data_IF_451501469894
#
_entry.id   IF_451501469894
#
_cell.length_a   1.000
_cell.length_b   1.000
_cell.length_c   1.000
_cell.angle_alpha   90.00
_cell.angle_beta   90.00
_cell.angle_gamma   90.00
#
_symmetry.space_group_name_H-M   'P 1'
#
loop_
_entity.id
_entity.type
_entity.pdbx_description
1 polymer ?
#
# COMPACT_ATOMS: atom_id res chain seq x y z
N UNK A 1 -37.84 -48.35 18.49
CA UNK A 1 -37.24 -48.55 17.14
C UNK A 1 -36.36 -47.03 16.45
N UNK A 2 -35.22 -47.11 16.38
CA UNK A 2 -34.12 -45.54 15.57
C UNK A 2 -33.87 -45.55 14.30
N UNK A 3 -34.74 -44.99 13.16
CA UNK A 3 -34.35 -45.37 12.15
C UNK A 3 -33.31 -44.17 11.75
N UNK A 4 -32.02 -44.99 11.73
CA UNK A 4 -31.14 -44.12 11.35
C UNK A 4 -30.76 -44.33 9.65
N UNK A 5 -31.36 -43.27 8.49
CA UNK A 5 -31.01 -42.85 7.67
C UNK A 5 -30.19 -42.32 7.19
N UNK A 6 -29.09 -43.36 7.06
CA UNK A 6 -27.54 -42.12 6.52
C UNK A 6 -28.24 -42.07 5.63
N UNK A 7 -27.02 -40.95 5.10
CA UNK A 7 -27.03 -40.41 3.15
C UNK A 7 -26.84 -41.32 2.78
N UNK A 8 -27.39 -41.41 1.76
CA UNK A 8 -26.75 -42.61 0.44
C UNK A 8 -25.32 -42.36 0.05
N UNK A 9 -24.77 -42.96 -0.38
CA UNK A 9 -23.54 -43.01 -1.02
C UNK A 9 -23.09 -42.41 -2.01
N UNK A 10 -24.77 -42.68 -3.15
CA UNK A 10 -24.92 -41.93 -4.59
C UNK A 10 -25.29 -40.47 -4.42
N UNK A 11 -25.18 -40.17 -3.22
CA UNK A 11 -25.58 -38.52 -2.94
C UNK A 11 -24.82 -37.66 -2.55
N UNK A 12 -23.79 -38.19 -1.72
CA UNK A 12 -22.14 -38.14 -1.37
C UNK A 12 -21.74 -37.95 -2.48
N UNK A 13 -21.45 -38.37 -3.58
CA UNK A 13 -20.37 -38.60 -4.43
C UNK A 13 -20.92 -37.63 -5.61
N UNK A 14 -22.29 -37.30 -5.90
CA UNK A 14 -22.98 -36.20 -6.35
C UNK A 14 -22.61 -34.67 -5.83
N UNK A 15 -22.71 -34.50 -4.43
CA UNK A 15 -22.46 -33.80 -4.07
C UNK A 15 -21.07 -33.15 -4.20
N UNK A 16 -19.86 -34.36 -3.85
CA UNK A 16 -18.47 -33.53 -4.44
C UNK A 16 -17.96 -33.68 -5.65
N UNK A 17 -18.58 -34.39 -6.58
CA UNK A 17 -18.92 -34.01 -8.33
C UNK A 17 -19.16 -32.65 -8.35
N UNK A 18 -19.89 -31.99 -7.65
CA UNK A 18 -20.35 -30.66 -8.09
C UNK A 18 -19.72 -29.68 -7.55
N UNK A 19 -19.34 -29.73 -6.25
CA UNK A 19 -18.09 -29.02 -5.67
C UNK A 19 -17.07 -29.05 -6.27
N UNK A 20 -16.79 -29.97 -6.95
CA UNK A 20 -15.57 -30.04 -7.62
C UNK A 20 -15.47 -29.33 -8.85
N UNK A 21 -16.71 -28.91 -9.50
CA UNK A 21 -16.49 -28.35 -10.59
C UNK A 21 -16.89 -26.93 -10.11
N UNK A 22 -17.19 -26.45 -9.23
CA UNK A 22 -17.80 -24.75 -8.62
C UNK A 22 -16.31 -24.18 -8.07
N UNK A 23 -15.48 -25.04 -7.36
CA UNK A 23 -13.92 -24.78 -7.12
C UNK A 23 -13.15 -24.28 -8.01
N UNK A 24 -12.95 -25.50 -9.19
CA UNK A 24 -12.50 -25.48 -10.00
C UNK A 24 -12.42 -24.09 -10.88
N UNK A 25 -13.43 -23.88 -11.23
CA UNK A 25 -14.24 -22.45 -12.13
C UNK A 25 -13.84 -21.05 -11.24
N UNK A 26 -14.18 -21.17 -9.82
CA UNK A 26 -14.11 -20.01 -8.92
C UNK A 26 -12.41 -19.57 -8.69
N UNK A 27 -11.34 -20.43 -8.49
CA UNK A 27 -10.31 -20.46 -7.81
C UNK A 27 -9.36 -19.32 -8.63
N UNK A 28 -9.11 -19.29 -9.83
CA UNK A 28 -8.28 -18.64 -10.70
C UNK A 28 -9.09 -16.91 -11.17
N UNK A 29 -10.49 -17.19 -10.76
CA UNK A 29 -11.00 -16.08 -10.43
C UNK A 29 -10.80 -15.31 -8.99
N UNK A 30 -10.72 -15.93 -8.26
CA UNK A 30 -10.65 -15.67 -6.47
C UNK A 30 -9.26 -15.09 -6.49
N UNK A 31 -8.46 -15.75 -7.18
CA UNK A 31 -6.54 -15.59 -7.04
C UNK A 31 -6.56 -13.93 -7.63
N UNK A 32 -7.33 -13.55 -8.71
CA UNK A 32 -7.00 -12.49 -9.41
C UNK A 32 -7.89 -10.96 -8.45
N UNK A 33 -8.70 -11.41 -7.89
CA UNK A 33 -9.98 -10.68 -7.24
C UNK A 33 -8.92 -10.02 -5.76
N UNK A 34 -8.46 -10.97 -5.12
CA UNK A 34 -7.78 -11.24 -3.95
C UNK A 34 -6.53 -10.05 -4.06
N UNK A 35 -5.86 -10.27 -5.22
CA UNK A 35 -4.39 -9.47 -6.16
C UNK A 35 -5.22 -8.04 -6.00
N UNK A 36 -5.98 -8.18 -7.17
CA UNK A 36 -6.78 -6.55 -6.71
C UNK A 36 -6.81 -5.98 -5.75
N UNK A 37 -7.92 -6.63 -4.93
CA UNK A 37 -7.92 -5.91 -3.44
C UNK A 37 -7.06 -5.69 -2.75
N UNK A 38 -5.54 -6.20 -2.83
CA UNK A 38 -4.33 -5.98 -2.20
C UNK A 38 -3.73 -4.84 -2.66
N UNK A 39 -3.79 -4.76 -4.00
CA UNK A 39 -3.43 -3.75 -5.16
C UNK A 39 -3.95 -1.90 -4.43
N UNK A 40 -5.70 -2.53 -4.34
CA UNK A 40 -6.24 -0.85 -4.35
C UNK A 40 -6.20 -0.82 -2.28
N UNK A 41 -5.25 -1.79 -1.68
CA UNK A 41 -5.69 -1.25 0.06
C UNK A 41 -3.43 -0.93 -0.15
N UNK A 42 -3.03 -1.49 -1.27
CA UNK A 42 -1.26 -0.63 -1.12
C UNK A 42 -1.71 0.87 -1.46
N UNK A 43 -2.20 0.77 -2.68
CA UNK A 43 -2.93 2.15 -3.24
C UNK A 43 -3.29 3.48 -2.13
N UNK A 44 -4.28 2.92 -1.27
CA UNK A 44 -5.05 3.58 0.13
C UNK A 44 -3.35 4.18 0.06
N UNK A 45 -2.93 3.22 1.47
CA UNK A 45 -1.75 3.41 1.79
C UNK A 45 -1.03 4.65 1.61
N UNK A 46 -0.66 4.79 0.29
CA UNK A 46 0.34 5.47 -1.03
C UNK A 46 -0.69 6.82 -0.73
N UNK A 47 -1.53 6.94 -1.05
CA UNK A 47 -2.37 8.37 -0.96
C UNK A 47 -2.46 8.65 0.44
N UNK A 48 -2.71 8.03 1.36
CA UNK A 48 -2.44 8.47 2.93
C UNK A 48 -1.55 9.44 3.18
N UNK A 49 -0.07 8.56 2.76
CA UNK A 49 1.32 9.21 2.98
C UNK A 49 1.53 10.26 1.79
N UNK A 50 1.05 10.62 0.69
CA UNK A 50 1.02 11.70 -0.16
C UNK A 50 0.29 12.82 0.68
N UNK A 51 -0.90 12.28 1.05
CA UNK A 51 -1.84 13.46 1.40
C UNK A 51 -0.90 14.39 3.00
N UNK A 52 -0.46 12.86 3.91
CA UNK A 52 -0.15 13.70 5.52
C UNK A 52 1.51 14.50 4.46
N UNK A 53 2.13 13.71 4.07
CA UNK A 53 3.81 14.66 2.75
C UNK A 53 3.20 16.05 2.65
N UNK A 54 1.66 16.17 1.99
CA UNK A 54 1.78 18.09 1.10
C UNK A 54 0.79 18.56 2.53
N UNK A 55 0.48 17.69 3.59
CA UNK A 55 0.09 18.10 4.62
C UNK A 55 1.04 19.26 5.25
N UNK A 56 2.38 18.48 5.45
CA UNK A 56 3.18 18.64 6.29
C UNK A 56 4.15 19.99 5.35
N UNK A 57 4.28 19.89 4.47
CA UNK A 57 5.22 20.61 3.39
C UNK A 57 3.83 22.23 2.59
N UNK A 58 2.32 21.86 3.17
CA UNK A 58 1.81 23.24 2.86
C UNK A 58 1.18 24.05 3.64
N UNK A 59 1.90 23.68 5.20
CA UNK A 59 1.66 24.59 6.56
C UNK A 59 3.09 25.42 6.34
N UNK A 60 2.70 26.63 6.23
CA UNK A 60 3.28 27.49 5.80
C UNK A 60 4.47 27.96 7.38
N UNK A 61 3.74 27.66 8.56
CA UNK A 61 4.54 28.21 10.00
C UNK A 61 5.86 26.68 9.91
N UNK A 62 5.47 25.54 9.54
CA UNK A 62 6.47 24.24 9.34
C UNK A 62 7.01 24.75 8.31
N UNK A 63 7.27 24.98 7.13
CA UNK A 63 7.92 25.01 6.26
C UNK A 63 9.13 26.09 5.91
N UNK A 64 9.00 27.29 6.80
CA UNK A 64 9.65 28.44 7.08
C UNK A 64 10.30 27.87 8.84
N UNK A 65 9.66 27.27 9.33
CA UNK A 65 10.88 27.09 10.59
C UNK A 65 11.33 25.36 10.02
N UNK A 66 11.30 24.76 9.14
CA UNK A 66 12.69 23.91 8.15
C UNK A 66 13.28 25.05 7.67
N UNK A 67 13.07 25.55 6.74
CA UNK A 67 14.07 26.27 6.60
C UNK A 67 15.08 27.03 7.11
N UNK A 68 14.29 28.01 7.95
CA UNK A 68 15.16 28.88 9.31
C UNK A 68 16.13 27.70 9.76
N UNK A 69 15.95 26.28 9.92
CA UNK A 69 17.02 25.59 10.74
C UNK A 69 18.21 24.79 9.34
N UNK A 70 18.19 25.52 8.60
CA UNK A 70 18.85 25.43 7.06
C UNK A 70 18.96 23.96 6.87
N UNK A 71 17.57 23.62 6.90
CA UNK A 71 16.97 21.96 6.16
C UNK A 71 16.10 22.55 5.03
N UNK A 72 15.86 21.58 4.19
CA UNK A 72 15.30 22.10 2.83
C UNK A 72 14.46 20.26 2.67
N UNK A 73 13.42 20.19 2.42
CA UNK A 73 12.91 18.79 2.07
C UNK A 73 11.80 18.86 0.76
N UNK A 74 13.28 19.10 0.21
CA UNK A 74 13.65 19.16 -1.31
C UNK A 74 13.62 18.09 -1.88
N UNK A 75 13.90 16.66 -1.42
CA UNK A 75 14.51 15.46 -1.90
C UNK A 75 13.60 14.19 -2.62
N UNK A 76 14.44 13.36 -2.60
CA UNK A 76 13.54 12.18 -2.92
C UNK A 76 14.11 11.10 -2.10
N UNK A 77 13.41 9.70 -1.61
CA UNK A 77 14.07 8.66 -0.89
C UNK A 77 12.86 8.17 -0.53
N UNK A 78 13.01 6.96 0.17
CA UNK A 78 12.43 6.45 1.18
C UNK A 78 11.40 6.60 2.05
N UNK A 79 9.77 6.28 2.01
CA UNK A 79 9.59 7.31 3.34
C UNK A 79 10.01 6.61 4.65
N UNK A 80 10.38 5.79 4.64
CA UNK A 80 11.29 5.02 6.11
C UNK A 80 11.99 5.82 6.43
N UNK A 81 13.33 6.76 5.51
CA UNK A 81 14.26 7.02 6.06
C UNK A 81 13.98 9.16 6.13
N UNK A 82 12.59 9.10 6.25
CA UNK A 82 12.26 10.81 6.27
C UNK A 82 12.72 10.93 7.60
N UNK A 83 13.74 11.82 8.16
CA UNK A 83 14.07 11.94 9.42
C UNK A 83 13.31 13.17 10.43
N UNK A 84 13.07 12.94 11.43
CA UNK A 84 12.59 14.03 12.50
C UNK A 84 13.78 15.02 12.35
N UNK A 85 15.00 15.37 11.69
CA UNK A 85 15.76 16.36 11.90
C UNK A 85 15.40 17.15 10.96
N UNK A 86 14.31 16.95 9.97
CA UNK A 86 13.84 18.25 8.93
C UNK A 86 12.25 18.60 9.75
N UNK A 87 11.99 19.77 10.25
CA UNK A 87 10.32 20.10 10.43
C UNK A 87 9.65 19.71 10.02
N UNK A 88 9.43 20.11 8.65
CA UNK A 88 8.39 19.26 7.49
C UNK A 88 8.39 17.58 7.88
N UNK A 89 9.67 17.17 7.87
CA UNK A 89 9.66 15.86 8.47
C UNK A 89 8.70 14.99 9.57
N UNK A 90 9.07 15.78 10.61
CA UNK A 90 8.66 15.71 12.37
C UNK A 90 6.95 16.10 11.62
N UNK A 91 6.59 17.18 10.89
CA UNK A 91 5.10 17.43 10.83
C UNK A 91 4.50 16.19 10.08
N UNK A 92 5.42 15.50 8.96
CA UNK A 92 4.68 14.34 7.98
C UNK A 92 3.90 13.37 9.35
N UNK A 93 5.24 12.62 10.38
CA UNK A 93 4.84 12.01 11.26
C UNK A 93 3.92 11.87 12.15
N UNK A 94 3.93 13.18 12.92
CA UNK A 94 2.93 13.85 13.41
C UNK A 94 1.57 13.46 12.60
N UNK A 95 1.27 13.99 11.29
CA UNK A 95 -0.18 13.88 10.62
C UNK A 95 0.25 12.40 10.61
N UNK A 96 0.77 11.23 10.22
CA UNK A 96 0.31 9.55 10.05
C UNK A 96 0.48 9.48 11.73
N UNK A 97 0.29 9.93 12.85
CA UNK A 97 0.49 9.50 14.01
C UNK A 97 1.37 9.04 14.85
N UNK A 98 2.75 8.87 14.13
CA UNK A 98 3.76 8.32 14.60
C UNK A 98 5.15 9.05 14.85
N UNK A 99 6.28 7.89 15.38
CA UNK A 99 7.37 9.23 15.25
C UNK A 99 8.45 8.58 14.11
N UNK A 100 9.89 9.36 13.79
CA UNK A 100 10.35 8.89 12.94
C UNK A 100 10.94 7.02 12.92
N UNK A 101 10.85 6.73 11.84
CA UNK A 101 10.79 5.45 11.63
C UNK A 101 9.63 4.29 13.25
N UNK A 102 8.68 4.82 13.22
CA UNK A 102 7.51 3.87 13.49
C UNK A 102 7.00 3.70 12.65
N UNK A 103 7.37 2.52 12.83
CA UNK A 103 6.87 1.62 11.66
C UNK A 103 5.42 1.67 11.40
N UNK A 104 4.97 2.34 11.03
CA UNK A 104 3.89 2.60 9.51
C UNK A 104 4.54 1.48 8.83
N UNK A 105 3.85 0.62 9.18
CA UNK A 105 4.04 -1.04 8.69
C UNK A 105 3.28 -1.07 7.56
N UNK A 106 3.87 -0.10 6.49
CA UNK A 106 3.57 -0.29 4.73
C UNK A 106 3.60 -1.87 4.73
N UNK A 107 2.95 -2.51 5.30
CA UNK A 107 2.83 -4.28 4.96
C UNK A 107 2.13 -4.09 3.76
N UNK A 108 2.76 -3.59 2.08
CA UNK A 108 2.40 -3.76 1.31
C UNK A 108 2.13 -4.90 1.12
N UNK A 109 0.92 -5.32 0.49
CA UNK A 109 -0.08 -6.87 0.56
C UNK A 109 0.03 -7.06 -0.85
N UNK A 110 -0.12 -6.52 -1.76
CA UNK A 110 0.22 -6.61 -3.11
C UNK A 110 1.70 -7.47 -3.46
N UNK A 111 1.22 -8.29 -4.13
CA UNK A 111 2.16 -9.52 -4.94
C UNK A 111 3.75 -9.27 -5.46
N UNK A 112 3.89 -7.72 -5.64
CA UNK A 112 4.90 -7.39 -6.17
C UNK A 112 5.40 -6.50 -5.38
N UNK A 113 4.67 -5.72 -4.61
CA UNK A 113 5.14 -5.02 -2.91
C UNK A 113 5.85 -5.59 -2.25
N UNK A 114 5.09 -6.82 -1.88
CA UNK A 114 5.72 -7.72 -0.60
C UNK A 114 7.43 -7.56 -0.36
N UNK A 115 8.32 -6.77 -1.42
CA UNK A 115 9.80 -6.23 -1.02
C UNK A 115 10.29 -5.16 -1.37
N UNK A 116 8.66 -4.19 -2.13
CA UNK A 116 9.21 -3.24 -2.19
C UNK A 116 9.50 -2.13 -0.99
N UNK A 117 9.61 -0.72 -1.25
CA UNK A 117 9.79 0.12 -0.09
C UNK A 117 8.89 1.07 -0.91
N UNK A 118 8.01 2.31 0.24
CA UNK A 118 7.73 3.14 -0.22
C UNK A 118 8.50 4.38 -0.53
N UNK A 119 8.18 5.26 -1.91
CA UNK A 119 9.47 5.88 -1.74
C UNK A 119 9.05 7.24 -2.33
N UNK A 120 9.05 8.56 -1.83
CA UNK A 120 8.63 9.81 -2.42
C UNK A 120 9.99 10.69 -3.60
N UNK A 121 9.20 11.72 -4.34
CA UNK A 121 10.22 12.61 -4.66
C UNK A 121 9.52 13.95 -4.55
N UNK A 122 10.40 15.31 -3.80
CA UNK A 122 9.24 16.62 -3.81
C UNK A 122 10.09 17.01 -5.44
N UNK A 123 9.02 17.46 -6.26
CA UNK A 123 9.02 17.68 -7.29
C UNK A 123 9.29 19.38 -7.66
N UNK A 124 9.26 19.98 -6.67
CA UNK A 124 9.06 21.41 -6.31
C UNK A 124 7.38 22.17 -6.23
N UNK A 125 7.56 23.63 -5.56
CA UNK A 125 6.26 23.95 -5.46
C UNK A 125 5.15 23.18 -5.02
N UNK A 126 4.95 22.74 -3.60
CA UNK A 126 4.31 21.98 -2.92
C UNK A 126 3.75 20.56 -4.20
N UNK A 127 4.41 20.18 -5.08
CA UNK A 127 4.61 18.75 -5.59
C UNK A 127 4.85 17.93 -5.46
N UNK A 128 4.43 16.81 -5.02
CA UNK A 128 5.48 15.81 -3.98
C UNK A 128 4.47 14.35 -5.28
N UNK A 129 5.37 13.19 -5.25
CA UNK A 129 4.93 12.10 -6.03
C UNK A 129 5.45 10.79 -5.07
N UNK A 130 4.38 9.91 -4.61
CA UNK A 130 4.65 8.79 -3.33
C UNK A 130 4.16 7.40 -4.36
N UNK A 131 5.45 6.51 -4.13
CA UNK A 131 5.48 5.19 -5.30
C UNK A 131 6.05 4.01 -4.82
N UNK A 132 5.57 2.88 -5.10
CA UNK A 132 6.31 1.63 -4.02
C UNK A 132 6.86 1.68 -5.01
N UNK A 133 8.30 1.46 -4.98
CA UNK A 133 9.60 0.92 -5.82
C UNK A 133 9.34 -0.79 -6.37
N UNK A 134 9.57 -0.59 -7.17
CA UNK A 134 10.06 -1.90 -7.83
C UNK A 134 8.69 -2.94 -8.02
N UNK A 135 7.22 -2.42 -8.41
CA UNK A 135 6.31 -2.31 -8.85
C UNK A 135 5.83 -1.69 -10.25
N UNK A 136 4.49 -2.15 -11.05
CA UNK A 136 3.60 -1.46 -12.14
C UNK A 136 2.33 -1.18 -11.38
N UNK A 137 1.60 -0.54 -12.47
CA UNK A 137 0.13 -0.43 -11.72
C UNK A 137 -0.89 -1.41 -11.48
N UNK A 138 -0.35 -2.43 -11.52
CA UNK A 138 -1.00 -3.60 -11.26
C UNK A 138 -0.24 -4.32 -10.20
N UNK A 139 0.62 -4.05 -9.24
CA UNK A 139 0.81 -4.33 -8.35
C UNK A 139 1.98 -5.45 -8.54
N UNK A 140 1.93 -5.86 -10.09
CA UNK A 140 3.02 -6.87 -10.48
C UNK A 140 4.86 -6.64 -9.97
N UNK A 141 5.34 -7.52 -9.95
CA UNK A 141 6.98 -6.97 -9.98
C UNK A 141 7.32 -7.00 -11.07
N UNK A 142 7.85 -5.36 -11.41
CA UNK A 142 8.39 -4.64 -12.13
C UNK A 142 9.93 -3.67 -11.45
N UNK A 143 10.95 -3.96 -12.20
CA UNK A 143 12.49 -3.52 -11.81
C UNK A 143 12.46 -2.59 -12.56
N UNK A 144 11.78 -1.84 -13.56
CA UNK A 144 11.94 -0.90 -14.64
C UNK A 144 10.86 0.21 -14.17
N UNK A 145 10.03 0.00 -13.73
CA UNK A 145 8.47 0.21 -12.99
C UNK A 145 8.67 1.70 -12.44
N UNK A 146 8.59 2.94 -12.42
CA UNK A 146 8.59 3.57 -11.24
C UNK A 146 7.24 4.07 -11.39
N UNK A 147 6.20 3.55 -10.59
CA UNK A 147 4.86 3.60 -10.85
C UNK A 147 4.76 4.97 -9.60
N UNK A 148 4.79 6.03 -10.69
CA UNK A 148 3.88 7.02 -9.13
C UNK A 148 2.82 7.02 -8.93
N UNK A 149 1.67 6.68 -8.27
CA UNK A 149 0.46 7.47 -8.03
C UNK A 149 0.86 8.68 -8.15
N UNK A 150 0.48 9.17 -8.98
CA UNK A 150 -0.12 11.00 -9.37
C UNK A 150 -1.34 10.34 -8.31
N UNK A 151 -1.25 11.20 -7.47
CA UNK A 151 -2.12 11.93 -6.87
C UNK A 151 -2.37 13.69 -7.03
N UNK A 152 -2.43 14.06 -8.15
CA UNK A 152 -3.08 15.39 -8.58
C UNK A 152 -2.88 15.82 -7.39
#
# INVERSE_FOLDING_TARGET
>A
MRKNKGFSLVELIIVIAIMAILVGVLAPQLIKYIEKSKVAADTQVVDSVHTAMLTAMMDPEVANADSASGNSFTGSGAVSAITSTSVVGSAFWEVMGGSQGAKVSIKLKSYGASTGNLSYSVIGNNKISVWISGTDSRGSKNPSASYYIRVE
#
